data_IF_225791191153
#
_entry.id   IF_225791191153
#
_cell.length_a   1.000
_cell.length_b   1.000
_cell.length_c   1.000
_cell.angle_alpha   90.00
_cell.angle_beta   90.00
_cell.angle_gamma   90.00
#
_symmetry.space_group_name_H-M   'P 1'
#
loop_
_entity.id
_entity.type
_entity.pdbx_description
1 polymer ?
#
# COMPACT_ATOMS: atom_id res chain seq x y z
N UNK A 1 75.56 -22.34 30.81
CA UNK A 1 73.83 -21.73 30.34
C UNK A 1 73.37 -22.11 28.85
N UNK A 2 72.42 -22.57 28.54
CA UNK A 2 71.81 -23.05 27.33
C UNK A 2 71.38 -22.25 26.42
N UNK A 3 71.83 -21.75 25.55
CA UNK A 3 71.30 -20.99 24.62
C UNK A 3 69.75 -21.13 23.91
N UNK A 4 70.08 -22.46 23.66
CA UNK A 4 68.18 -22.60 23.73
C UNK A 4 67.31 -22.45 24.58
N UNK A 5 67.47 -22.14 25.09
CA UNK A 5 66.26 -21.69 26.31
C UNK A 5 66.05 -20.36 25.97
N UNK A 6 67.47 -19.42 26.31
CA UNK A 6 66.65 -18.16 25.99
C UNK A 6 66.33 -17.73 25.03
N UNK A 7 66.56 -18.45 23.65
CA UNK A 7 66.00 -17.79 22.61
C UNK A 7 64.23 -18.71 22.31
N UNK A 8 64.34 -19.31 22.86
CA UNK A 8 62.59 -20.21 23.20
C UNK A 8 62.00 -19.26 23.94
N UNK A 9 62.66 -19.12 25.24
CA UNK A 9 61.76 -17.62 25.94
C UNK A 9 61.50 -16.35 25.32
N UNK A 10 62.56 -16.18 24.68
CA UNK A 10 62.36 -14.31 24.00
C UNK A 10 61.49 -14.56 23.03
N UNK A 11 61.49 -16.10 22.43
CA UNK A 11 60.19 -15.97 21.43
C UNK A 11 58.70 -16.04 21.69
N UNK A 12 58.47 -17.07 23.12
CA UNK A 12 57.60 -16.97 23.38
C UNK A 12 56.90 -15.86 23.93
N UNK A 13 57.65 -14.82 24.58
CA UNK A 13 57.38 -13.28 25.07
C UNK A 13 57.00 -12.59 23.89
N UNK A 14 57.50 -12.34 22.69
CA UNK A 14 56.96 -11.92 21.62
C UNK A 14 55.76 -12.39 21.01
N UNK A 15 55.02 -13.40 21.60
CA UNK A 15 53.88 -14.59 20.87
C UNK A 15 53.20 -13.99 21.69
N UNK A 16 52.81 -13.72 23.08
CA UNK A 16 52.52 -13.55 24.02
C UNK A 16 51.57 -11.87 24.00
N UNK A 17 52.74 -11.16 23.79
CA UNK A 17 52.52 -9.80 23.56
C UNK A 17 51.19 -9.30 22.29
N UNK A 18 51.84 -9.92 21.04
CA UNK A 18 51.05 -10.04 19.96
C UNK A 18 49.08 -10.54 20.24
N UNK A 19 49.26 -11.24 21.24
CA UNK A 19 48.21 -11.91 21.67
C UNK A 19 46.93 -11.44 22.36
N UNK A 20 47.19 -10.33 22.91
CA UNK A 20 47.23 -9.55 24.15
C UNK A 20 46.81 -7.89 23.45
N UNK A 21 47.58 -7.49 22.23
CA UNK A 21 47.19 -6.44 21.27
C UNK A 21 46.09 -6.61 20.27
N UNK A 22 45.86 -8.23 19.80
CA UNK A 22 44.67 -8.55 18.93
C UNK A 22 43.25 -8.15 20.29
N UNK A 23 43.76 -9.22 20.95
CA UNK A 23 42.31 -9.19 22.04
C UNK A 23 41.45 -7.69 22.41
N UNK A 24 43.03 -6.92 23.02
CA UNK A 24 42.51 -5.17 23.15
C UNK A 24 41.77 -4.31 21.75
N UNK A 25 42.50 -4.60 20.36
CA UNK A 25 41.99 -4.18 19.28
C UNK A 25 40.52 -4.63 19.01
N UNK A 26 40.33 -6.08 19.29
CA UNK A 26 39.17 -6.73 19.47
C UNK A 26 37.84 -6.10 20.07
N UNK A 27 38.16 -6.06 21.40
CA UNK A 27 37.53 -5.35 22.60
C UNK A 27 36.82 -4.11 21.96
N UNK A 28 37.83 -3.39 21.42
CA UNK A 28 37.57 -1.46 21.07
C UNK A 28 36.56 -1.56 20.31
N UNK A 29 36.68 -2.77 19.25
CA UNK A 29 36.06 -3.15 17.51
C UNK A 29 34.64 -3.35 18.16
N UNK A 30 34.58 -3.98 19.42
CA UNK A 30 32.86 -4.39 19.63
C UNK A 30 32.83 -3.26 20.28
N UNK A 31 32.91 -2.16 20.90
CA UNK A 31 32.67 -1.29 21.85
C UNK A 31 32.56 -0.08 20.82
N UNK A 32 32.70 0.22 19.68
CA UNK A 32 32.88 1.20 18.67
C UNK A 32 31.72 0.22 17.62
N UNK A 33 31.14 -0.79 17.91
CA UNK A 33 30.00 -1.63 17.00
C UNK A 33 28.95 -0.99 17.98
N UNK A 34 29.62 -1.03 19.21
CA UNK A 34 28.20 -0.37 19.98
C UNK A 34 27.53 0.83 20.17
N UNK A 35 28.57 1.99 20.43
CA UNK A 35 28.57 3.62 19.98
C UNK A 35 28.14 3.79 18.87
N UNK A 36 28.44 3.28 17.50
CA UNK A 36 27.82 3.63 16.46
C UNK A 36 26.39 4.19 15.99
N UNK A 37 26.27 5.39 15.97
CA UNK A 37 24.73 5.70 16.11
C UNK A 37 23.95 4.78 15.01
N UNK A 38 22.95 3.88 15.24
CA UNK A 38 22.40 3.50 13.79
C UNK A 38 21.05 4.80 13.60
N UNK A 39 21.74 5.63 13.66
CA UNK A 39 21.04 7.37 13.29
C UNK A 39 20.38 7.25 11.56
N UNK A 40 20.83 6.52 11.00
CA UNK A 40 21.23 6.39 9.29
C UNK A 40 20.25 5.46 8.72
N UNK A 41 19.07 4.17 9.86
CA UNK A 41 18.60 3.74 9.06
C UNK A 41 16.68 4.66 9.53
N UNK A 42 16.39 5.53 10.36
CA UNK A 42 15.32 5.70 11.02
C UNK A 42 14.71 7.11 10.39
N UNK A 43 15.42 7.76 9.20
CA UNK A 43 15.17 9.14 8.75
C UNK A 43 14.13 8.91 7.31
N UNK A 44 14.78 7.93 6.84
CA UNK A 44 13.64 7.50 4.88
C UNK A 44 12.62 6.76 5.58
N UNK A 45 12.60 6.48 6.76
CA UNK A 45 11.15 5.73 6.68
C UNK A 45 10.23 7.08 7.66
N UNK A 46 10.49 7.85 8.06
CA UNK A 46 9.54 8.77 8.90
C UNK A 46 9.04 10.17 7.61
N UNK A 47 9.55 9.95 6.92
CA UNK A 47 9.02 11.03 5.42
C UNK A 47 7.89 10.69 5.07
N UNK A 48 7.66 9.07 4.89
CA UNK A 48 7.11 8.24 4.01
C UNK A 48 5.61 8.14 5.19
N UNK A 49 6.11 7.71 6.22
CA UNK A 49 5.25 7.65 7.52
C UNK A 49 4.23 9.04 7.91
N UNK A 50 5.09 10.27 7.88
CA UNK A 50 4.42 12.20 7.80
C UNK A 50 3.46 11.97 6.56
N UNK A 51 3.64 11.18 5.19
CA UNK A 51 3.43 11.47 4.48
C UNK A 51 1.61 10.57 4.48
N UNK A 52 1.75 9.60 5.06
CA UNK A 52 0.61 8.99 5.00
C UNK A 52 -0.40 9.54 6.46
N UNK A 53 0.26 10.08 7.10
CA UNK A 53 -0.54 10.50 8.32
C UNK A 53 -1.37 11.81 7.93
N UNK A 54 -0.41 12.56 6.76
CA UNK A 54 -1.27 14.10 6.48
C UNK A 54 -2.75 13.29 5.96
N UNK A 55 -2.44 12.62 4.83
CA UNK A 55 -3.56 11.96 3.74
C UNK A 55 -4.60 11.13 4.37
N UNK A 56 -3.91 10.54 6.28
CA UNK A 56 -5.11 9.89 6.48
C UNK A 56 -6.03 11.15 7.18
N UNK A 57 -5.74 11.88 8.23
CA UNK A 57 -6.11 13.28 8.23
C UNK A 57 -6.71 14.06 7.26
N UNK A 58 -6.57 13.78 6.36
CA UNK A 58 -7.38 14.94 4.85
C UNK A 58 -8.43 14.01 4.16
N UNK A 59 -8.30 12.95 4.63
CA UNK A 59 -9.61 12.03 4.65
C UNK A 59 -10.49 12.10 5.38
N UNK A 60 -10.16 11.79 6.33
CA UNK A 60 -10.76 12.45 7.70
C UNK A 60 -11.58 14.16 7.90
N UNK A 61 -10.86 14.36 7.20
CA UNK A 61 -11.90 15.93 6.83
C UNK A 61 -13.04 16.08 5.79
N UNK A 62 -12.73 14.83 4.62
CA UNK A 62 -13.59 15.01 4.23
C UNK A 62 -14.76 14.23 4.00
N UNK A 63 -14.41 13.64 5.01
CA UNK A 63 -15.50 12.07 5.15
C UNK A 63 -16.58 13.01 6.38
N UNK A 64 -16.28 13.85 7.47
CA UNK A 64 -16.80 14.79 7.94
C UNK A 64 -17.34 15.67 7.23
N UNK A 65 -16.76 16.05 6.34
CA UNK A 65 -17.74 17.21 5.09
C UNK A 65 -18.37 16.32 4.66
N UNK A 66 -18.48 15.20 4.22
CA UNK A 66 -19.32 14.70 3.38
C UNK A 66 -20.48 14.17 4.08
N UNK A 67 -20.33 13.49 5.50
CA UNK A 67 -21.46 13.62 6.49
C UNK A 67 -22.44 15.21 6.82
N UNK A 68 -21.59 16.59 7.16
CA UNK A 68 -22.58 17.55 7.22
C UNK A 68 -23.65 17.80 5.92
N UNK A 69 -22.75 17.48 4.42
CA UNK A 69 -23.20 18.06 3.40
C UNK A 69 -24.56 17.04 2.87
N UNK A 70 -24.32 15.60 3.70
CA UNK A 70 -25.42 15.05 3.57
C UNK A 70 -26.48 15.31 4.58
N UNK A 71 -26.08 15.39 5.62
CA UNK A 71 -26.99 16.16 6.46
C UNK A 71 -28.28 17.30 6.07
N UNK A 72 -27.25 18.35 5.68
CA UNK A 72 -28.21 19.34 5.30
C UNK A 72 -28.68 18.98 4.28
N UNK A 73 -28.90 18.25 3.55
CA UNK A 73 -29.12 17.40 1.89
C UNK A 73 -30.78 17.11 2.30
N UNK A 74 -30.29 15.98 3.62
CA UNK A 74 -31.65 15.54 3.94
C UNK A 74 -32.29 16.37 4.74
N UNK A 75 -31.94 17.10 5.45
CA UNK A 75 -32.87 18.21 6.47
C UNK A 75 -34.02 19.00 5.14
N UNK A 76 -33.13 19.08 3.92
CA UNK A 76 -33.74 19.54 2.84
C UNK A 76 -35.07 18.74 2.06
N UNK A 77 -34.60 17.57 2.03
CA UNK A 77 -35.41 16.68 1.73
C UNK A 77 -36.64 16.44 2.39
N UNK A 78 -36.85 16.24 3.38
CA UNK A 78 -37.65 16.29 4.83
C UNK A 78 -39.10 17.41 4.39
N UNK A 79 -38.68 18.84 3.53
CA UNK A 79 -39.37 19.24 3.36
C UNK A 79 -40.46 19.47 2.16
N UNK A 80 -39.55 18.18 1.09
CA UNK A 80 -40.57 18.13 -0.31
C UNK A 80 -41.49 16.78 0.05
N UNK A 81 -41.25 15.71 0.96
CA UNK A 81 -42.11 14.73 1.12
C UNK A 81 -43.44 14.85 1.96
N UNK A 82 -44.37 15.97 1.61
CA UNK A 82 -45.66 16.06 2.00
C UNK A 82 -46.54 15.81 0.75
N UNK A 83 -46.74 14.77 -0.20
CA UNK A 83 -47.80 14.31 -0.62
C UNK A 83 -47.46 12.76 -1.25
N UNK A 84 -47.61 11.66 -0.91
CA UNK A 84 -47.98 10.16 -1.04
C UNK A 84 -48.00 9.21 0.13
N UNK A 85 -49.01 9.16 0.89
CA UNK A 85 -49.30 7.98 1.32
C UNK A 85 -49.63 7.27 0.56
N UNK A 86 -49.14 5.96 0.25
CA UNK A 86 -49.65 4.68 -0.35
C UNK A 86 -48.07 3.56 -0.76
N UNK A 87 -48.51 2.52 0.47
CA UNK A 87 -47.92 0.96 -0.26
C UNK A 87 -46.54 0.85 0.10
N UNK A 88 -46.03 0.61 1.33
CA UNK A 88 -44.70 -0.34 1.34
C UNK A 88 -44.74 -1.77 0.12
N UNK A 89 -43.66 -0.86 -0.90
CA UNK A 89 -43.26 -2.03 -1.74
C UNK A 89 -42.01 -1.55 -1.89
N UNK A 90 -40.84 -2.39 -1.78
CA UNK A 90 -39.35 -2.26 -1.79
C UNK A 90 -39.57 -1.89 -3.30
N UNK A 91 -39.21 -0.81 -3.21
CA UNK A 91 -38.37 0.21 -4.94
C UNK A 91 -37.04 -0.31 -4.46
N UNK A 92 -36.71 -1.69 -4.86
CA UNK A 92 -35.17 -1.92 -5.21
C UNK A 92 -34.71 -0.76 -6.50
N UNK A 93 -33.95 -0.16 -6.30
CA UNK A 93 -33.54 1.33 -7.10
C UNK A 93 -32.58 0.23 -8.21
N UNK A 94 -33.73 -0.09 -9.30
CA UNK A 94 -33.09 -1.22 -10.17
C UNK A 94 -32.03 -0.10 -10.97
N UNK A 95 -30.79 0.21 -10.67
CA UNK A 95 -29.76 0.54 -11.17
C UNK A 95 -29.54 0.00 -12.64
N UNK A 96 -30.11 0.65 -13.56
CA UNK A 96 -30.25 0.29 -15.46
C UNK A 96 -29.09 -0.28 -15.45
N UNK A 97 -28.52 -1.52 -15.19
CA UNK A 97 -27.65 -2.11 -16.04
C UNK A 97 -27.35 -1.82 -17.47
N UNK A 98 -26.43 -1.27 -17.86
CA UNK A 98 -26.40 -0.73 -19.38
C UNK A 98 -25.91 -2.13 -19.50
N UNK A 99 -26.51 -3.32 -20.54
CA UNK A 99 -25.83 -4.13 -21.22
C UNK A 99 -24.80 -4.28 -22.21
N UNK A 100 -24.11 -4.65 -22.50
CA UNK A 100 -22.66 -5.05 -23.51
C UNK A 100 -24.00 -4.78 -24.85
N UNK A 101 -23.58 -3.81 -25.58
CA UNK A 101 -23.62 -3.90 -26.98
C UNK A 101 -23.60 -4.64 -27.98
N UNK A 102 -22.23 -5.63 -27.46
CA UNK A 102 -21.46 -6.49 -28.70
C UNK A 102 -22.16 -7.56 -28.93
N UNK A 103 -21.95 -8.14 -30.47
CA UNK A 103 -22.56 -9.27 -30.35
C UNK A 103 -21.63 -10.38 -30.37
N UNK A 104 -21.54 -11.65 -29.63
CA UNK A 104 -20.82 -12.70 -29.79
C UNK A 104 -20.72 -13.54 -31.32
N UNK A 105 -19.56 -13.91 -31.69
CA UNK A 105 -19.30 -15.14 -32.52
C UNK A 105 -20.51 -15.71 -33.27
N UNK A 106 -21.46 -15.99 -32.46
CA UNK A 106 -22.45 -16.44 -32.82
C UNK A 106 -23.74 -15.69 -33.56
N UNK A 107 -23.85 -14.62 -33.41
CA UNK A 107 -24.27 -13.25 -33.80
C UNK A 107 -25.60 -12.41 -32.83
N UNK A 108 -25.46 -13.32 -32.06
CA UNK A 108 -26.33 -13.24 -30.15
C UNK A 108 -25.64 -11.72 -29.60
N UNK A 109 -26.62 -11.35 -29.03
CA UNK A 109 -26.86 -9.71 -28.51
C UNK A 109 -25.53 -10.64 -26.73
N UNK A 110 -24.73 -9.75 -26.35
CA UNK A 110 -23.77 -10.29 -25.22
C UNK A 110 -24.68 -10.16 -23.98
N UNK A 111 -24.88 -11.01 -23.15
CA UNK A 111 -25.38 -10.37 -21.87
C UNK A 111 -25.07 -10.47 -21.08
N UNK A 112 -23.32 -9.87 -20.67
CA UNK A 112 -22.74 -9.40 -19.98
C UNK A 112 -22.41 -7.92 -19.40
N UNK A 113 -22.91 -7.53 -18.63
CA UNK A 113 -23.20 -6.00 -17.81
C UNK A 113 -22.29 -5.42 -18.55
N UNK A 114 -22.14 -3.96 -19.21
CA UNK A 114 -21.26 -2.95 -19.80
C UNK A 114 -20.29 -2.77 -18.60
N UNK A 115 -18.96 -2.67 -18.59
CA UNK A 115 -17.74 -1.72 -17.83
C UNK A 115 -18.68 -0.08 -17.57
N UNK A 116 -18.90 0.52 -16.72
CA UNK A 116 -19.19 1.77 -16.11
C UNK A 116 -18.09 2.53 -16.97
N UNK A 117 -18.83 3.94 -17.97
CA UNK A 117 -18.27 4.74 -18.73
C UNK A 117 -17.76 3.88 -19.86
N UNK A 118 -18.37 2.64 -20.09
CA UNK A 118 -18.46 1.78 -21.79
C UNK A 118 -19.67 1.71 -22.29
N UNK A 119 -19.87 1.43 -23.39
CA UNK A 119 -21.08 0.32 -24.00
C UNK A 119 -20.60 -1.36 -24.35
N UNK A 120 -19.59 -1.97 -23.45
CA UNK A 120 -19.18 -2.66 -23.81
C UNK A 120 -18.27 -3.57 -22.54
N UNK A 121 -18.26 -4.70 -22.51
CA UNK A 121 -18.13 -5.61 -21.21
C UNK A 121 -16.25 -5.75 -21.58
N UNK A 122 -16.18 -5.86 -20.10
CA UNK A 122 -14.38 -6.54 -20.56
C UNK A 122 -13.83 -7.44 -21.57
N UNK A 123 -14.64 -8.30 -21.82
CA UNK A 123 -14.41 -8.97 -22.94
C UNK A 123 -14.38 -8.19 -24.37
N UNK A 124 -15.36 -7.30 -24.38
CA UNK A 124 -15.73 -6.36 -25.56
C UNK A 124 -14.90 -5.39 -25.97
N UNK A 125 -14.08 -4.57 -25.04
CA UNK A 125 -13.87 -3.79 -24.22
C UNK A 125 -13.22 -2.63 -25.38
N UNK A 126 -12.71 -3.79 -26.57
CA UNK A 126 -11.65 -3.32 -27.94
C UNK A 126 -12.59 -3.69 -28.84
N UNK A 127 -13.64 -4.34 -28.91
CA UNK A 127 -14.62 -4.42 -29.97
C UNK A 127 -15.06 -3.46 -30.52
N UNK A 128 -14.72 -2.31 -31.46
CA UNK A 128 -15.60 -0.80 -31.59
C UNK A 128 -16.46 -1.26 -33.02
N UNK A 129 -16.17 -2.21 -33.48
CA UNK A 129 -17.28 -2.83 -34.58
C UNK A 129 -17.36 -4.47 -34.89
N UNK A 130 -18.77 -4.99 -34.91
CA UNK A 130 -18.95 -6.11 -35.48
C UNK A 130 -17.88 -6.90 -36.73
N UNK A 131 -17.27 -7.84 -36.46
CA UNK A 131 -16.51 -8.38 -37.30
C UNK A 131 -17.94 -9.27 -38.15
N UNK A 132 -17.85 -8.46 -39.34
CA UNK A 132 -18.70 -9.21 -40.22
C UNK A 132 -17.40 -10.50 -41.00
N UNK A 133 -17.68 -11.77 -41.03
CA UNK A 133 -17.69 -12.56 -41.81
C UNK A 133 -18.10 -12.87 -43.20
N UNK A 134 -17.57 -12.52 -44.10
CA UNK A 134 -17.65 -12.66 -45.51
C UNK A 134 -17.93 -14.28 -45.32
#
# INVERSE_FOLDING_TARGET
MNRKLLHNFVLNTKARRHKDFISWCLGALVVILFFLPIQSYSQSSDSTIQALEKRIQILEQKILQLEYLISVKNDSSNLVTSKEENSSQVVEEKEKFIQCAAKTTKGTRCTRRAKTGSKYCGLHQFESEPKKKK
#
